data_IF_680887888949
#
_entry.id   IF_680887888949
#
_cell.length_a   1.000
_cell.length_b   1.000
_cell.length_c   1.000
_cell.angle_alpha   90.00
_cell.angle_beta   90.00
_cell.angle_gamma   90.00
#
_symmetry.space_group_name_H-M   'P 1'
#
loop_
_entity.id
_entity.type
_entity.pdbx_description
1 polymer ?
#
# COMPACT_ATOMS: atom_id res chain seq x y z
N UNK A 1 -4.77 24.18 6.99
CA UNK A 1 -3.75 23.52 7.78
C UNK A 1 -4.05 22.13 6.64
N UNK A 2 -2.41 22.03 5.79
CA UNK A 2 -2.67 20.82 5.06
C UNK A 2 -2.61 19.43 5.87
N UNK A 3 -2.50 18.72 5.20
CA UNK A 3 -2.83 17.66 5.58
C UNK A 3 -1.01 17.38 5.79
N UNK A 4 -0.94 16.36 6.29
CA UNK A 4 0.50 15.76 6.58
C UNK A 4 0.79 14.22 5.31
N UNK A 5 1.29 14.69 4.36
CA UNK A 5 1.03 14.03 3.52
C UNK A 5 2.13 12.93 3.61
N UNK A 6 2.92 11.83 3.99
CA UNK A 6 3.82 11.34 3.82
C UNK A 6 3.79 10.26 2.18
N UNK A 7 4.50 10.93 1.27
CA UNK A 7 4.39 9.74 0.19
C UNK A 7 5.13 8.72 0.15
N UNK A 8 5.14 7.55 0.67
CA UNK A 8 6.25 6.80 0.88
C UNK A 8 6.55 5.75 -0.82
N UNK A 9 7.04 6.66 -1.83
CA UNK A 9 6.87 5.12 -2.65
C UNK A 9 7.88 3.94 -2.85
N UNK A 10 7.40 3.11 -2.34
CA UNK A 10 7.53 1.78 -2.53
C UNK A 10 7.07 1.72 -4.09
N UNK A 11 8.36 1.16 -4.62
CA UNK A 11 8.30 0.61 -5.97
C UNK A 11 9.02 -0.33 -6.22
N UNK A 12 8.84 -1.27 -6.66
CA UNK A 12 9.14 -2.80 -6.80
C UNK A 12 8.82 -3.26 -7.79
N UNK A 13 9.83 -3.90 -8.76
CA UNK A 13 9.77 -3.66 -9.97
C UNK A 13 10.44 -5.35 -9.98
N UNK A 14 9.57 -6.53 -10.03
CA UNK A 14 9.83 -7.68 -10.32
C UNK A 14 9.29 -8.77 -11.47
N UNK A 15 10.05 -8.93 -12.25
CA UNK A 15 9.67 -9.59 -13.53
C UNK A 15 7.94 -9.07 -13.83
N UNK A 16 8.23 -7.62 -14.15
CA UNK A 16 7.25 -7.18 -14.71
C UNK A 16 6.05 -6.83 -14.14
N UNK A 17 6.24 -6.95 -12.77
CA UNK A 17 5.23 -6.49 -11.32
C UNK A 17 5.74 -5.11 -10.85
N UNK A 18 5.07 -4.16 -10.95
CA UNK A 18 5.80 -2.72 -10.42
C UNK A 18 3.83 -2.25 -9.66
N UNK A 19 5.17 -2.09 -8.14
CA UNK A 19 3.57 -1.87 -6.72
C UNK A 19 4.08 -0.58 -6.35
N UNK A 20 3.01 0.69 -6.78
CA UNK A 20 3.19 1.66 -5.44
C UNK A 20 2.40 1.41 -4.57
N UNK A 21 3.24 2.17 -3.39
CA UNK A 21 2.10 2.55 -2.40
C UNK A 21 2.03 4.15 -1.91
N UNK A 22 0.91 4.65 -1.53
CA UNK A 22 1.09 5.76 -0.81
C UNK A 22 0.27 5.95 0.21
N UNK A 23 0.91 6.48 1.53
CA UNK A 23 0.20 6.57 2.52
C UNK A 23 0.26 8.13 3.31
N UNK A 24 -0.94 8.46 3.55
CA UNK A 24 -1.41 9.37 3.77
C UNK A 24 -2.17 9.74 5.76
N UNK A 25 -1.42 10.49 6.79
CA UNK A 25 -1.82 9.89 8.00
C UNK A 25 -3.46 10.83 8.14
N UNK A 26 -4.19 10.44 8.69
CA UNK A 26 -5.81 11.11 8.96
C UNK A 26 -6.10 11.09 10.42
N UNK A 27 -5.43 11.94 11.20
CA UNK A 27 -5.94 11.76 12.97
C UNK A 27 -4.89 10.89 13.39
N UNK A 28 -5.41 9.17 13.99
CA UNK A 28 -4.86 8.23 14.85
C UNK A 28 -5.02 7.24 13.72
N UNK A 29 -4.91 7.47 11.99
CA UNK A 29 -5.34 6.23 11.19
C UNK A 29 -4.22 6.65 10.07
N UNK A 30 -3.92 5.70 9.03
CA UNK A 30 -3.23 5.79 7.96
C UNK A 30 -3.85 5.40 6.77
N UNK A 31 -4.25 5.98 5.59
CA UNK A 31 -4.76 5.67 4.87
C UNK A 31 -3.84 5.15 3.91
N UNK A 32 -3.61 4.06 3.18
CA UNK A 32 -3.09 3.64 2.13
C UNK A 32 -3.52 3.40 0.90
N UNK A 33 -2.66 4.04 0.11
CA UNK A 33 -3.47 3.66 -1.37
C UNK A 33 -2.54 2.86 -2.10
N UNK A 34 -2.39 1.83 -3.15
CA UNK A 34 -1.63 1.41 -3.75
C UNK A 34 -2.12 1.64 -5.12
N UNK A 35 -1.11 1.20 -6.17
CA UNK A 35 -1.52 1.08 -7.78
C UNK A 35 -0.39 0.60 -8.25
N UNK A 36 -0.89 -0.72 -9.01
CA UNK A 36 -0.11 -1.76 -9.80
C UNK A 36 -0.42 -1.67 -10.91
N UNK A 37 0.93 -2.01 -11.58
CA UNK A 37 1.60 -1.97 -13.39
C UNK A 37 1.46 -3.26 -13.82
N UNK A 38 1.15 -3.67 -14.77
CA UNK A 38 1.34 -5.08 -15.37
C UNK A 38 0.81 -6.18 -14.69
N UNK A 39 1.52 -7.41 -14.22
CA UNK A 39 0.60 -8.30 -13.63
C UNK A 39 -0.05 -7.96 -12.33
N UNK A 40 0.74 -7.02 -12.08
CA UNK A 40 0.58 -6.89 -10.16
C UNK A 40 -1.26 -6.96 -10.32
N UNK A 41 -1.26 -7.37 -8.29
CA UNK A 41 -2.56 -7.05 -8.07
C UNK A 41 -2.77 -6.52 -6.43
N UNK A 42 -2.92 -5.29 -6.23
CA UNK A 42 -3.08 -4.57 -5.33
C UNK A 42 -4.56 -4.92 -4.29
N UNK A 43 -5.25 -5.33 -5.24
CA UNK A 43 -6.30 -5.44 -4.23
C UNK A 43 -6.38 -6.75 -3.11
N UNK A 44 -5.50 -7.94 -3.46
CA UNK A 44 -4.93 -9.14 -2.61
C UNK A 44 -4.17 -8.41 -1.45
N UNK A 45 -3.76 -7.58 -1.73
CA UNK A 45 -2.76 -6.85 -0.56
C UNK A 45 -3.78 -6.17 0.15
N UNK A 46 -4.60 -5.25 -0.27
CA UNK A 46 -5.52 -4.37 0.91
C UNK A 46 -6.22 -5.15 1.09
N UNK A 47 -6.72 -6.08 1.00
CA UNK A 47 -7.64 -6.96 1.98
C UNK A 47 -7.14 -7.74 2.97
N UNK A 48 -6.24 -8.02 2.91
CA UNK A 48 -5.09 -8.30 4.03
C UNK A 48 -5.47 -7.77 5.38
N UNK A 49 -5.79 -6.37 4.68
CA UNK A 49 -5.53 -5.34 5.93
C UNK A 49 -7.17 -4.79 5.97
N UNK A 50 -7.97 -5.43 5.96
CA UNK A 50 -9.42 -5.01 5.88
C UNK A 50 -10.18 -4.41 4.70
N UNK A 51 -9.10 -3.61 3.67
CA UNK A 51 -9.29 -2.59 2.57
C UNK A 51 -9.93 -3.57 1.37
N UNK A 52 -9.58 -2.81 0.26
CA UNK A 52 -10.21 -3.84 -0.79
C UNK A 52 -10.43 -2.80 -2.17
N UNK A 53 -10.79 -2.86 -3.44
CA UNK A 53 -10.95 -2.60 -4.35
C UNK A 53 -10.40 -2.84 -5.58
N UNK A 54 -9.71 -2.44 -6.75
CA UNK A 54 -9.64 -3.00 -8.01
C UNK A 54 -7.94 -3.76 -7.93
N UNK A 55 -8.30 -4.56 -9.08
CA UNK A 55 -6.20 -5.14 -9.23
C UNK A 55 -5.22 -4.11 -9.38
N UNK A 56 -5.88 -2.88 -9.88
CA UNK A 56 -4.34 -1.84 -10.19
C UNK A 56 -4.80 -0.94 -9.49
N UNK A 57 -5.88 -0.96 -8.70
CA UNK A 57 -5.51 0.30 -7.70
C UNK A 57 -6.42 0.19 -6.46
N UNK A 58 -6.24 -0.20 -5.23
CA UNK A 58 -6.41 -0.70 -4.15
C UNK A 58 -6.26 -0.12 -2.91
N UNK A 59 -7.03 0.11 -1.56
CA UNK A 59 -6.52 0.94 -0.54
C UNK A 59 -6.72 0.28 0.80
N UNK A 60 -6.36 0.30 1.89
CA UNK A 60 -7.12 0.29 3.36
C UNK A 60 -6.90 1.53 4.32
N UNK A 61 -7.32 1.34 5.45
CA UNK A 61 -6.98 1.87 6.51
C UNK A 61 -6.02 1.30 7.46
N UNK A 62 -5.13 1.70 8.33
CA UNK A 62 -4.42 1.04 9.28
C UNK A 62 -4.51 2.42 10.42
N UNK A 63 -4.65 1.17 11.82
CA UNK A 63 -4.74 2.14 12.86
C UNK A 63 -3.62 2.02 13.40
N UNK A 64 -2.80 2.77 12.90
CA UNK A 64 -1.63 2.63 13.77
C UNK A 64 -0.53 3.95 12.90
N UNK A 65 1.12 4.08 13.45
CA UNK A 65 1.92 5.35 13.24
C UNK A 65 2.04 4.80 11.65
N UNK A 66 2.15 6.25 10.84
CA UNK A 66 2.62 5.80 9.55
C UNK A 66 3.92 4.70 9.41
N UNK A 67 4.98 5.24 10.38
CA UNK A 67 5.77 4.64 10.10
C UNK A 67 5.73 3.22 10.38
N UNK A 68 4.76 2.88 11.35
CA UNK A 68 4.56 1.14 11.76
C UNK A 68 3.69 0.45 10.13
N UNK A 69 2.95 1.23 9.81
CA UNK A 69 2.12 0.92 8.37
C UNK A 69 2.76 0.95 7.47
N UNK A 70 4.03 1.55 6.96
CA UNK A 70 5.37 1.56 5.86
C UNK A 70 5.28 -0.19 6.33
N UNK A 71 5.75 0.17 7.43
CA UNK A 71 6.67 -1.04 7.48
C UNK A 71 5.69 -2.49 7.12
N UNK A 72 4.23 -2.45 7.39
CA UNK A 72 3.17 -3.24 7.41
C UNK A 72 3.28 -3.58 6.09
N UNK A 73 3.24 -2.67 5.34
CA UNK A 73 2.92 -2.34 4.13
C UNK A 73 3.83 -3.16 2.69
N UNK A 74 5.54 -2.39 3.46
CA UNK A 74 6.48 -3.32 2.52
C UNK A 74 6.23 -4.55 2.83
N UNK A 75 6.04 -5.16 4.23
CA UNK A 75 6.31 -6.57 3.82
C UNK A 75 5.76 -7.45 3.38
N UNK A 76 4.21 -6.78 3.54
CA UNK A 76 3.11 -7.30 2.09
C UNK A 76 3.48 -7.53 0.88
N UNK A 77 3.95 -6.07 0.75
CA UNK A 77 4.24 -6.32 -1.13
C UNK A 77 5.45 -7.04 -0.95
N UNK A 78 6.53 -7.44 -0.31
CA UNK A 78 7.46 -7.93 -0.90
C UNK A 78 7.26 -9.28 -0.60
N UNK A 79 5.99 -9.89 0.56
CA UNK A 79 5.90 -11.38 0.34
C UNK A 79 5.10 -11.48 -0.75
N UNK A 80 4.31 -11.06 -1.33
CA UNK A 80 3.25 -10.92 -2.68
C UNK A 80 4.10 -10.98 -3.94
N UNK A 81 5.50 -10.34 -3.54
CA UNK A 81 5.97 -10.39 -4.96
C UNK A 81 6.67 -12.00 -5.42
N UNK A 82 7.11 -12.22 -4.53
CA UNK A 82 8.12 -13.47 -3.64
C UNK A 82 7.06 -14.58 -3.88
N UNK A 83 5.72 -15.06 -4.20
CA UNK A 83 4.95 -15.86 -4.23
C UNK A 83 5.50 -16.69 -5.48
#
# INVERSE_FOLDING_TARGET
MEDSESAIDTLRNIEGVEIAAFLKEKGDAVKVSMRAKSAGRVDEIAVKFGGGGHAKAAGCTLDMSVSEAADAIKKEIISYLEK
#
